data_IF_921013025364
#
_entry.id   IF_921013025364
#
_cell.length_a   1.000
_cell.length_b   1.000
_cell.length_c   1.000
_cell.angle_alpha   90.00
_cell.angle_beta   90.00
_cell.angle_gamma   90.00
#
_symmetry.space_group_name_H-M   'P 1'
#
loop_
_entity.id
_entity.type
_entity.pdbx_description
1 polymer ?
#
# COMPACT_ATOMS: atom_id res chain seq x y z
N UNK A 1 -12.93 26.29 1.14
CA UNK A 1 -13.28 25.59 -0.34
C UNK A 1 -13.73 24.39 0.32
N UNK A 2 -14.97 23.58 0.23
CA UNK A 2 -14.98 22.34 0.52
C UNK A 2 -14.87 21.69 -0.83
N UNK A 3 -13.56 20.47 -0.65
CA UNK A 3 -13.30 19.53 -1.57
C UNK A 3 -14.43 18.82 -2.49
N UNK A 4 -14.46 19.30 -3.85
CA UNK A 4 -15.78 18.20 -4.32
C UNK A 4 -15.33 17.05 -4.91
N UNK A 5 -15.81 16.22 -3.93
CA UNK A 5 -15.16 14.35 -4.23
C UNK A 5 -16.50 13.78 -5.10
N UNK A 6 -17.52 14.61 -5.47
CA UNK A 6 -18.65 13.94 -6.59
C UNK A 6 -17.89 14.09 -8.09
N UNK A 7 -16.76 14.67 -8.39
CA UNK A 7 -16.34 14.54 -9.73
C UNK A 7 -14.69 14.02 -9.74
N UNK A 8 -14.32 13.60 -10.42
CA UNK A 8 -12.68 12.84 -10.65
C UNK A 8 -12.30 14.35 -10.73
N UNK A 9 -11.13 15.06 -10.11
CA UNK A 9 -10.06 15.91 -10.41
C UNK A 9 -9.83 15.64 -12.03
N UNK A 10 -9.53 16.77 -12.60
CA UNK A 10 -8.76 17.24 -14.45
C UNK A 10 -7.48 16.29 -14.53
N UNK A 11 -7.02 16.38 -12.92
CA UNK A 11 -5.22 15.96 -13.41
C UNK A 11 -5.48 14.11 -12.72
N UNK A 12 -6.48 13.76 -12.80
CA UNK A 12 -6.95 12.44 -12.75
C UNK A 12 -7.46 11.85 -13.67
N UNK A 13 -7.01 10.44 -14.38
CA UNK A 13 -7.51 9.87 -15.56
C UNK A 13 -7.70 8.26 -15.37
N UNK A 14 -9.39 7.84 -15.41
CA UNK A 14 -8.91 6.56 -15.29
C UNK A 14 -8.65 5.88 -16.18
N UNK A 15 -8.18 4.60 -16.24
CA UNK A 15 -7.67 3.94 -17.08
C UNK A 15 -7.53 2.64 -17.15
N UNK A 16 -8.13 1.77 -17.61
CA UNK A 16 -8.53 0.17 -17.11
C UNK A 16 -6.81 -0.99 -17.65
N UNK A 17 -6.38 -1.16 -17.14
CA UNK A 17 -5.29 -2.71 -17.02
C UNK A 17 -5.87 -3.47 -17.77
N UNK A 18 -4.26 -4.20 -18.50
CA UNK A 18 -4.70 -5.46 -18.85
C UNK A 18 -5.22 -6.31 -18.42
N UNK A 19 -5.39 -6.59 -17.06
CA UNK A 19 -6.34 -7.70 -16.40
C UNK A 19 -7.43 -7.35 -16.21
N UNK A 20 -8.07 -6.49 -16.77
CA UNK A 20 -9.63 -5.27 -16.31
C UNK A 20 -9.36 -4.89 -15.15
N UNK A 21 -8.50 -4.95 -14.14
CA UNK A 21 -8.96 -3.52 -12.91
C UNK A 21 -8.67 -2.29 -13.10
N UNK A 22 -9.20 -1.59 -12.40
CA UNK A 22 -8.74 -0.21 -13.13
C UNK A 22 -8.03 0.79 -12.73
N UNK A 23 -6.95 1.72 -12.96
CA UNK A 23 -6.38 3.01 -12.02
C UNK A 23 -6.37 3.87 -12.41
N UNK A 24 -5.77 4.84 -12.09
CA UNK A 24 -5.65 6.22 -12.19
C UNK A 24 -4.27 6.92 -12.65
N UNK A 25 -4.21 7.79 -13.99
CA UNK A 25 -3.02 8.40 -14.31
C UNK A 25 -3.15 9.79 -13.53
N UNK A 26 -2.05 9.98 -13.03
CA UNK A 26 -1.88 11.77 -13.06
C UNK A 26 -0.86 11.93 -13.55
N UNK A 27 -1.53 13.07 -13.73
CA UNK A 27 -1.14 14.41 -14.81
C UNK A 27 -0.01 15.46 -14.27
N UNK A 28 1.10 14.96 -13.90
CA UNK A 28 2.32 15.99 -13.19
C UNK A 28 2.87 16.71 -13.92
N UNK A 29 3.60 17.66 -13.36
CA UNK A 29 4.72 18.74 -14.25
C UNK A 29 5.72 17.73 -15.01
N UNK A 30 5.82 16.78 -14.81
CA UNK A 30 6.94 15.43 -15.66
C UNK A 30 6.33 14.78 -16.69
N UNK A 31 4.78 14.86 -16.97
CA UNK A 31 3.82 14.03 -17.75
C UNK A 31 2.34 13.36 -16.41
N UNK A 32 2.12 12.74 -17.93
CA UNK A 32 1.50 11.59 -17.34
C UNK A 32 2.12 10.47 -16.27
N UNK A 33 2.33 10.30 -15.04
CA UNK A 33 1.88 8.61 -14.97
C UNK A 33 0.85 7.83 -14.17
N UNK A 34 1.13 6.10 -14.24
CA UNK A 34 -0.17 5.81 -14.14
C UNK A 34 0.07 5.34 -12.65
N UNK A 35 -0.70 4.77 -11.85
CA UNK A 35 -0.53 4.54 -10.42
C UNK A 35 -0.05 3.01 -10.09
N UNK A 36 -0.59 2.42 -11.44
CA UNK A 36 0.04 1.02 -11.34
C UNK A 36 0.37 0.83 -13.23
N UNK A 37 0.95 -0.55 -13.19
CA UNK A 37 1.48 -1.35 -14.29
C UNK A 37 -0.18 -1.80 -15.12
N UNK A 38 0.32 -0.92 -16.37
CA UNK A 38 -0.53 -1.14 -16.92
C UNK A 38 -0.98 -2.63 -17.85
N UNK A 39 -0.25 -4.08 -17.37
CA UNK A 39 -0.49 -5.67 -17.71
C UNK A 39 -1.30 -5.66 -16.53
N UNK A 40 -1.97 -4.77 -15.75
CA UNK A 40 -2.84 -5.69 -14.15
C UNK A 40 -2.41 -4.67 -13.25
N UNK A 41 -3.59 -3.77 -12.51
CA UNK A 41 -3.32 -3.32 -11.35
C UNK A 41 -3.37 -4.04 -10.16
N UNK A 42 -4.34 -5.03 -10.35
CA UNK A 42 -5.46 -5.82 -8.77
C UNK A 42 -3.58 -7.30 -9.31
N UNK A 43 -3.44 -8.13 -10.31
CA UNK A 43 -2.22 -8.64 -10.43
C UNK A 43 -1.03 -8.16 -10.17
N UNK A 44 -0.85 -7.03 -10.07
CA UNK A 44 1.03 -6.28 -10.01
C UNK A 44 0.58 -5.92 -7.87
N UNK A 45 -0.35 -5.37 -7.62
CA UNK A 45 -0.67 -5.82 -6.08
C UNK A 45 -0.59 -7.03 -5.28
N UNK A 46 -1.23 -8.09 -5.75
CA UNK A 46 -0.78 -9.44 -5.55
C UNK A 46 0.41 -10.54 -5.83
N UNK A 47 1.05 -9.55 -6.78
CA UNK A 47 2.51 -9.75 -7.06
C UNK A 47 3.37 -9.22 -5.78
N UNK A 48 3.21 -8.26 -5.70
CA UNK A 48 4.13 -7.55 -4.89
C UNK A 48 3.86 -7.45 -3.14
N UNK A 49 3.00 -7.29 -3.02
CA UNK A 49 2.65 -6.39 -1.59
C UNK A 49 1.74 -7.48 -0.63
N UNK A 50 0.91 -8.92 -1.70
CA UNK A 50 0.28 -10.26 -0.82
C UNK A 50 1.03 -10.57 0.22
N UNK A 51 2.44 -10.76 -0.42
CA UNK A 51 3.46 -11.34 0.60
C UNK A 51 4.22 -11.04 1.94
N UNK A 52 3.94 -9.42 2.10
CA UNK A 52 4.24 -8.65 3.41
C UNK A 52 3.02 -9.10 4.25
N UNK A 53 1.56 -9.55 3.66
CA UNK A 53 0.32 -9.27 4.35
C UNK A 53 0.16 -10.93 4.88
N UNK A 54 0.64 -11.51 4.04
CA UNK A 54 0.60 -12.89 4.42
C UNK A 54 1.85 -13.64 5.45
N UNK A 55 2.84 -12.51 5.58
CA UNK A 55 3.90 -13.23 6.56
C UNK A 55 3.75 -12.41 7.98
N UNK A 56 3.05 -11.35 7.58
CA UNK A 56 2.25 -10.69 9.17
C UNK A 56 1.05 -11.25 9.78
N UNK A 57 -0.17 -11.74 8.88
CA UNK A 57 -1.09 -12.23 9.35
C UNK A 57 -0.82 -13.71 9.92
N UNK A 58 0.47 -14.58 9.49
CA UNK A 58 0.66 -15.76 9.58
C UNK A 58 1.47 -15.64 11.06
N UNK A 59 1.33 -14.76 11.51
CA UNK A 59 1.95 -14.42 12.89
C UNK A 59 1.01 -14.45 14.30
N UNK A 60 0.93 -14.76 15.01
CA UNK A 60 -0.06 -14.87 16.40
C UNK A 60 0.02 -13.47 17.15
N UNK A 61 1.19 -12.43 16.83
CA UNK A 61 1.19 -11.28 17.02
C UNK A 61 0.61 -10.56 16.10
N UNK A 62 0.00 -9.37 16.72
CA UNK A 62 -0.82 -8.38 16.12
C UNK A 62 0.45 -7.69 15.04
N UNK A 63 -0.06 -6.82 14.14
CA UNK A 63 1.12 -6.35 13.22
C UNK A 63 0.63 -4.44 12.93
N UNK A 64 1.70 -3.99 12.95
CA UNK A 64 1.76 -2.52 12.86
C UNK A 64 2.29 -2.42 11.49
N UNK A 65 1.40 -1.80 10.61
CA UNK A 65 1.85 -1.78 8.50
C UNK A 65 1.32 -0.77 8.83
N UNK A 66 2.51 -0.09 7.46
CA UNK A 66 2.56 1.33 6.63
C UNK A 66 2.16 0.93 5.62
N UNK A 67 1.45 1.44 4.81
CA UNK A 67 0.90 1.68 3.70
C UNK A 67 1.31 3.34 3.02
N UNK A 68 1.81 2.83 1.70
CA UNK A 68 2.71 4.84 1.27
C UNK A 68 2.02 4.80 -0.36
N UNK A 69 1.24 5.75 -0.45
CA UNK A 69 0.64 5.71 -1.73
C UNK A 69 -0.50 5.19 -1.69
N UNK A 70 -2.07 5.51 -0.61
CA UNK A 70 -3.06 5.09 -0.64
C UNK A 70 -3.74 4.80 -1.82
N UNK A 71 -3.80 5.95 -3.28
CA UNK A 71 -3.62 5.92 -4.57
C UNK A 71 -5.71 5.55 -4.70
N UNK A 72 -5.81 4.28 -5.33
CA UNK A 72 -7.42 3.79 -5.10
C UNK A 72 -7.47 2.76 -4.05
N UNK A 73 -6.39 2.74 -2.77
CA UNK A 73 -6.79 1.75 -1.73
C UNK A 73 -6.54 0.20 -2.56
N UNK A 74 -5.79 0.09 -3.33
CA UNK A 74 -5.33 -1.66 -3.29
C UNK A 74 -4.85 -2.33 -2.41
N UNK A 75 -3.87 -1.79 -1.76
CA UNK A 75 -3.31 -2.36 -0.43
C UNK A 75 -4.24 -2.26 0.79
N UNK A 76 -5.07 -1.30 1.36
CA UNK A 76 -5.61 -1.66 2.24
C UNK A 76 -7.26 -2.34 1.44
N UNK A 77 -7.65 -2.52 0.18
CA UNK A 77 -8.56 -3.65 0.40
C UNK A 77 -8.06 -4.60 0.56
N UNK A 78 -6.49 -5.24 -0.22
CA UNK A 78 -6.23 -6.31 -0.22
C UNK A 78 -5.94 -6.93 1.08
N UNK A 79 -5.42 -5.75 2.34
CA UNK A 79 -5.41 -6.05 3.88
C UNK A 79 -6.73 -6.63 4.27
N UNK A 80 -7.61 -5.88 4.18
CA UNK A 80 -9.25 -6.21 4.39
C UNK A 80 -9.50 -7.80 4.03
N UNK A 81 -8.96 -8.12 2.65
CA UNK A 81 -9.04 -9.65 2.12
C UNK A 81 -8.10 -10.50 3.49
N UNK A 82 -6.84 -10.38 3.87
CA UNK A 82 -6.44 -10.93 5.51
C UNK A 82 -6.94 -11.19 6.35
N UNK A 83 -7.56 -9.87 6.51
CA UNK A 83 -8.37 -9.62 8.08
C UNK A 83 -9.57 -11.14 7.71
N UNK A 84 -10.45 -10.24 6.97
CA UNK A 84 -11.06 -11.52 6.77
C UNK A 84 -11.28 -13.39 6.96
N UNK A 85 -9.87 -13.62 6.43
CA UNK A 85 -9.44 -14.53 6.59
C UNK A 85 -8.52 -15.27 7.65
N UNK A 86 -8.49 -14.08 8.64
CA UNK A 86 -8.06 -13.80 9.87
C UNK A 86 -8.76 -13.43 11.00
N UNK A 87 -9.96 -13.85 11.19
CA UNK A 87 -10.93 -12.51 12.40
C UNK A 87 -10.19 -12.18 13.50
N UNK A 88 -9.50 -13.13 13.92
CA UNK A 88 -8.98 -13.04 15.54
C UNK A 88 -7.80 -11.88 15.30
N UNK A 89 -6.83 -11.32 13.92
CA UNK A 89 -5.41 -10.75 13.99
C UNK A 89 -6.18 -9.58 14.45
N UNK A 90 -5.55 -9.00 15.24
CA UNK A 90 -5.28 -7.43 15.29
C UNK A 90 -3.74 -7.16 14.49
N UNK A 91 -4.40 -5.55 13.85
CA UNK A 91 -3.25 -4.95 13.07
C UNK A 91 -3.88 -3.41 13.20
N UNK A 92 -3.10 -2.68 13.32
CA UNK A 92 -2.76 -0.94 12.72
C UNK A 92 -2.58 -0.85 11.54
N UNK A 93 -3.05 -0.34 10.79
CA UNK A 93 -2.29 -0.24 9.05
C UNK A 93 -2.62 1.62 8.98
N UNK A 94 -1.62 2.21 9.26
CA UNK A 94 -0.99 4.04 8.37
C UNK A 94 -1.29 3.85 7.22
N UNK A 95 -2.17 4.50 6.79
CA UNK A 95 -2.14 4.79 5.20
C UNK A 95 -1.87 6.18 4.93
N UNK A 96 -0.78 6.42 4.28
CA UNK A 96 -0.32 7.57 4.30
C UNK A 96 -0.87 7.99 2.28
N UNK A 97 -1.36 9.11 2.37
CA UNK A 97 -1.74 10.26 0.87
C UNK A 97 -1.53 11.05 1.05
N UNK A 98 -0.70 11.60 -0.12
CA UNK A 98 -0.48 13.16 -0.16
C UNK A 98 -1.86 14.16 -0.93
N UNK A 99 -2.59 13.22 -1.34
CA UNK A 99 -3.49 13.71 -1.76
C UNK A 99 -4.90 13.63 -1.27
N UNK A 100 -5.31 14.63 -0.91
CA UNK A 100 -6.44 14.99 -0.31
C UNK A 100 -7.56 14.62 -1.15
N UNK A 101 -7.91 14.66 -2.11
CA UNK A 101 -9.31 13.89 -2.90
C UNK A 101 -9.22 12.19 -2.75
N UNK A 102 -8.19 11.76 -2.54
CA UNK A 102 -7.62 10.60 -2.82
C UNK A 102 -8.57 10.25 -1.42
N UNK A 103 -7.20 10.72 -0.58
CA UNK A 103 -7.67 10.33 0.95
C UNK A 103 -8.97 10.28 1.33
N UNK A 104 -9.25 11.58 1.21
CA UNK A 104 -11.10 11.84 1.68
C UNK A 104 -12.07 10.58 1.13
N UNK A 105 -11.99 10.25 -0.25
CA UNK A 105 -12.72 9.48 -1.36
C UNK A 105 -12.87 8.36 -0.35
N UNK A 106 -11.58 7.51 -0.02
CA UNK A 106 -11.66 6.47 0.68
C UNK A 106 -11.77 6.30 2.30
N UNK A 107 -11.51 7.32 2.40
CA UNK A 107 -12.17 7.41 3.92
C UNK A 107 -13.65 7.84 4.25
N UNK A 108 -14.53 8.36 3.32
CA UNK A 108 -16.00 8.41 3.38
C UNK A 108 -16.72 7.54 2.74
N UNK A 109 -15.94 6.62 1.82
CA UNK A 109 -16.55 5.37 0.85
C UNK A 109 -16.44 4.16 2.14
N UNK A 110 -15.29 4.36 3.12
CA UNK A 110 -15.63 3.38 4.40
C UNK A 110 -16.70 3.92 5.17
N UNK A 111 -17.17 4.73 5.16
CA UNK A 111 -18.44 5.98 6.13
C UNK A 111 -19.37 5.22 5.17
N UNK A 112 -20.00 4.75 4.20
CA UNK A 112 -20.63 4.49 3.36
C UNK A 112 -21.29 5.71 2.37
N UNK A 113 -20.59 6.50 2.10
CA UNK A 113 -20.89 7.22 0.63
C UNK A 113 -20.27 6.84 -0.28
N UNK A 114 -21.51 6.11 -0.95
CA UNK A 114 -21.37 5.91 -2.54
C UNK A 114 -21.78 6.91 -3.64
N UNK A 115 -21.42 8.39 -3.55
CA UNK A 115 -21.87 8.89 -4.65
C UNK A 115 -20.79 9.43 -4.62
N UNK A 116 -19.52 9.10 -4.36
CA UNK A 116 -18.18 9.44 -4.43
C UNK A 116 -17.58 9.34 -6.08
N UNK A 117 -17.22 10.30 -6.79
CA UNK A 117 -16.45 9.62 -7.74
C UNK A 117 -15.71 8.40 -8.21
N UNK A 118 -14.73 7.66 -7.51
CA UNK A 118 -14.04 7.00 -6.90
C UNK A 118 -15.00 5.58 -6.58
N UNK A 119 -16.01 5.80 -6.23
CA UNK A 119 -17.03 4.80 -5.52
C UNK A 119 -17.51 3.59 -6.40
N UNK A 120 -17.37 3.57 -7.41
CA UNK A 120 -17.17 2.54 -8.37
C UNK A 120 -15.81 1.93 -8.78
N UNK A 121 -14.96 2.40 -8.53
CA UNK A 121 -13.72 2.21 -8.84
C UNK A 121 -13.01 1.38 -7.62
N UNK A 122 -13.50 1.56 -6.53
CA UNK A 122 -13.29 0.85 -5.19
C UNK A 122 -14.30 -0.65 -5.43
N UNK A 123 -15.52 -0.34 -5.27
CA UNK A 123 -16.45 -1.89 -6.31
C UNK A 123 -15.57 -2.86 -6.86
N UNK A 124 -15.25 -2.09 -8.35
CA UNK A 124 -14.31 -2.99 -9.16
C UNK A 124 -12.80 -4.11 -8.47
N UNK A 125 -12.64 -3.14 -7.67
CA UNK A 125 -11.12 -3.58 -6.74
C UNK A 125 -11.65 -4.95 -6.08
N UNK A 126 -12.70 -4.29 -5.17
CA UNK A 126 -13.32 -5.59 -3.92
C UNK A 126 -13.95 -6.92 -5.11
N UNK A 127 -14.47 -6.76 -6.41
CA UNK A 127 -14.98 -7.90 -7.05
C UNK A 127 -13.72 -8.27 -7.54
N UNK A 128 -12.73 -8.08 -7.82
CA UNK A 128 -10.90 -8.37 -8.38
C UNK A 128 -10.59 -9.12 -7.44
N UNK A 129 -10.82 -8.76 -5.72
CA UNK A 129 -10.10 -9.50 -4.70
C UNK A 129 -11.10 -10.13 -4.11
N UNK A 130 -12.73 -10.74 -4.52
CA UNK A 130 -13.34 -11.60 -4.22
C UNK A 130 -13.89 -11.09 -2.65
N UNK A 131 -13.99 -9.82 -2.42
CA UNK A 131 -14.40 -9.35 -1.16
C UNK A 131 -15.44 -8.24 -1.49
N UNK A 132 -16.85 -8.27 -0.68
CA UNK A 132 -17.77 -7.12 -0.61
C UNK A 132 -17.02 -5.77 0.03
N UNK A 133 -17.96 -4.82 -0.87
CA UNK A 133 -17.74 -3.52 -0.46
C UNK A 133 -18.32 -3.36 1.03
N UNK A 134 -19.10 -3.98 1.17
CA UNK A 134 -19.78 -3.61 2.70
C UNK A 134 -18.71 -4.44 3.52
N UNK A 135 -17.78 -5.44 3.70
CA UNK A 135 -17.23 -6.28 4.26
C UNK A 135 -15.82 -5.59 4.64
N UNK A 136 -15.26 -5.25 3.23
CA UNK A 136 -14.15 -3.97 2.88
C UNK A 136 -14.36 -2.61 4.58
N UNK A 137 -15.93 -2.81 4.77
CA UNK A 137 -15.97 -1.46 5.39
C UNK A 137 -16.86 -1.75 6.63
N UNK A 138 -16.82 -2.98 7.15
CA UNK A 138 -17.02 -3.74 8.37
C UNK A 138 -15.50 -4.31 8.91
N UNK A 139 -15.11 -4.72 8.07
CA UNK A 139 -13.67 -4.75 8.76
C UNK A 139 -12.93 -3.59 9.24
N UNK A 140 -13.26 -2.50 8.49
CA UNK A 140 -12.50 -1.02 9.30
C UNK A 140 -13.41 -0.16 10.21
N UNK A 141 -14.54 -0.30 10.15
CA UNK A 141 -15.25 0.56 10.68
C UNK A 141 -17.05 -0.21 11.70
N UNK A 142 -16.70 -1.45 11.75
CA UNK A 142 -17.39 -2.33 12.79
C UNK A 142 -17.11 -1.83 14.21
N UNK A 143 -18.29 -1.83 14.88
CA UNK A 143 -18.16 -1.56 16.32
C UNK A 143 -17.21 -2.99 17.18
N UNK A 144 -16.72 -4.08 16.68
CA UNK A 144 -16.01 -5.16 16.76
C UNK A 144 -14.83 -5.12 16.06
N UNK A 145 -14.51 -4.16 15.42
CA UNK A 145 -13.32 -4.07 14.43
C UNK A 145 -11.91 -4.69 15.40
N UNK A 146 -11.34 -5.01 14.71
CA UNK A 146 -9.57 -5.37 15.12
C UNK A 146 -8.42 -5.29 14.35
N UNK A 147 -8.77 -4.05 13.28
CA UNK A 147 -8.76 -3.46 12.37
C UNK A 147 -7.80 -1.98 12.98
N UNK A 148 -7.44 -1.57 13.16
CA UNK A 148 -7.51 0.20 13.69
C UNK A 148 -6.56 0.76 12.04
N UNK A 149 -7.73 1.19 11.11
CA UNK A 149 -7.26 1.89 10.01
C UNK A 149 -6.85 3.60 10.65
N UNK A 150 -5.62 3.63 10.26
CA UNK A 150 -5.17 5.56 9.92
C UNK A 150 -4.77 5.88 8.81
N UNK A 151 -5.79 7.08 8.87
CA UNK A 151 -5.26 8.35 7.88
C UNK A 151 -4.46 9.09 8.11
N UNK A 152 -3.53 9.42 7.15
CA UNK A 152 -2.56 9.97 7.65
C UNK A 152 -2.11 10.97 5.92
N UNK A 153 -2.09 11.74 6.29
CA UNK A 153 -1.33 12.89 5.35
C UNK A 153 -0.10 12.59 4.11
N UNK A 154 0.64 13.74 3.34
CA UNK A 154 1.84 13.76 2.81
C UNK A 154 3.12 12.71 4.19
N UNK A 155 3.62 11.53 4.03
CA UNK A 155 4.26 11.27 4.99
C UNK A 155 5.85 12.20 4.55
N UNK A 156 5.84 13.54 5.22
CA UNK A 156 6.97 14.36 4.96
C UNK A 156 8.42 13.71 6.25
N UNK A 157 8.48 13.21 7.28
CA UNK A 157 9.66 13.34 8.15
C UNK A 157 9.27 11.43 8.50
N UNK A 158 10.34 10.94 9.05
CA UNK A 158 10.45 9.89 9.31
C UNK A 158 9.39 9.52 10.45
N UNK A 159 9.33 10.47 11.59
CA UNK A 159 9.11 10.50 12.73
C UNK A 159 7.78 10.28 12.89
N UNK A 160 6.82 10.52 11.51
CA UNK A 160 5.36 10.47 11.48
C UNK A 160 5.12 8.88 11.20
N UNK A 161 5.83 7.78 11.22
CA UNK A 161 5.82 6.28 10.61
C UNK A 161 5.49 6.05 12.42
N UNK A 162 5.25 5.23 12.67
CA UNK A 162 4.82 4.54 13.68
C UNK A 162 6.17 3.49 14.27
N UNK A 163 6.71 3.37 15.88
CA UNK A 163 7.51 2.37 15.79
C UNK A 163 6.86 1.05 15.96
N UNK A 164 7.88 -0.12 15.72
CA UNK A 164 7.74 -1.41 15.82
C UNK A 164 6.90 -1.95 14.27
N UNK A 165 7.13 -1.14 13.09
CA UNK A 165 6.28 -1.42 12.12
C UNK A 165 6.80 -2.65 11.83
N UNK A 166 6.08 -3.42 11.39
CA UNK A 166 6.04 -5.06 11.33
C UNK A 166 5.80 -5.24 9.84
N UNK A 167 5.10 -4.83 9.02
CA UNK A 167 5.03 -4.69 7.35
C UNK A 167 4.97 -3.00 6.74
N UNK A 168 5.81 -3.20 5.19
CA UNK A 168 5.77 -1.94 4.64
C UNK A 168 5.50 -2.63 3.59
N UNK A 169 4.06 -1.56 2.68
CA UNK A 169 4.08 -1.63 1.74
C UNK A 169 4.18 -0.15 1.03
N UNK A 170 5.15 -0.46 0.48
CA UNK A 170 5.90 0.79 0.14
C UNK A 170 5.63 1.53 -1.74
N UNK A 171 4.21 2.10 -1.88
CA UNK A 171 3.88 2.17 -3.09
C UNK A 171 3.73 3.89 -3.66
N UNK A 172 4.77 4.35 -3.05
CA UNK A 172 4.35 5.73 -3.31
C UNK A 172 5.31 5.68 -4.91
N UNK A 173 4.47 6.85 -5.50
CA UNK A 173 5.10 7.10 -6.85
C UNK A 173 6.71 7.48 -7.30
N UNK A 174 6.87 6.93 -8.73
CA UNK A 174 8.16 7.01 -8.45
C UNK A 174 9.36 8.07 -8.34
N UNK A 175 10.54 7.97 -8.19
CA UNK A 175 11.53 8.87 -8.12
C UNK A 175 11.24 10.15 -8.77
N UNK A 176 10.73 9.57 -10.18
CA UNK A 176 10.80 11.05 -11.01
C UNK A 176 9.44 12.11 -10.36
N UNK A 177 8.50 11.41 -9.56
CA UNK A 177 7.29 12.85 -9.39
C UNK A 177 7.47 12.68 -7.72
N UNK A 178 8.15 11.62 -6.90
CA UNK A 178 8.41 11.67 -4.94
C UNK A 178 9.41 11.38 -5.00
N UNK A 179 10.66 12.02 -5.49
CA UNK A 179 12.21 12.27 -5.09
C UNK A 179 12.56 11.87 -3.64
N UNK A 180 11.92 12.89 -3.15
CA UNK A 180 12.34 12.90 -1.83
C UNK A 180 11.65 11.30 -0.88
N UNK A 181 11.27 10.96 -1.52
CA UNK A 181 10.52 9.46 -0.84
C UNK A 181 11.67 8.31 -1.16
N UNK A 182 12.23 8.85 -2.25
CA UNK A 182 13.40 7.47 -2.56
C UNK A 182 14.91 8.35 -2.18
N UNK A 183 14.96 9.24 -1.52
CA UNK A 183 16.30 9.64 -0.96
C UNK A 183 16.89 8.57 0.12
N UNK A 184 17.88 8.44 0.10
CA UNK A 184 18.70 6.96 0.98
C UNK A 184 18.61 7.64 2.96
N UNK A 185 18.62 8.62 2.98
CA UNK A 185 19.17 9.06 4.34
C UNK A 185 17.47 8.87 4.71
N UNK A 186 16.44 9.53 4.21
CA UNK A 186 15.47 9.50 4.52
C UNK A 186 14.47 8.20 4.30
N UNK A 187 14.97 7.19 3.60
CA UNK A 187 14.74 5.83 3.46
C UNK A 187 14.99 5.02 4.97
N UNK A 188 16.26 5.00 4.99
CA UNK A 188 17.22 4.27 6.63
C UNK A 188 16.16 5.09 7.25
N UNK A 189 16.25 6.57 8.02
CA UNK A 189 15.56 7.17 8.98
C UNK A 189 13.46 6.20 8.78
N UNK A 190 13.01 5.66 7.53
CA UNK A 190 12.06 5.49 7.96
C UNK A 190 11.89 3.86 7.95
N UNK A 191 13.02 3.08 7.24
CA UNK A 191 13.01 1.88 7.80
C UNK A 191 13.83 1.17 9.22
N UNK A 192 14.49 2.39 9.40
CA UNK A 192 14.57 2.25 10.91
C UNK A 192 13.70 2.31 11.93
N UNK A 193 12.26 2.42 11.57
CA UNK A 193 11.11 2.65 12.59
C UNK A 193 10.29 0.87 12.59
N UNK A 194 11.28 -0.20 11.67
CA UNK A 194 10.95 -1.29 11.59
C UNK A 194 10.74 -1.69 13.44
N UNK A 195 10.16 -2.94 13.46
CA UNK A 195 10.49 -4.10 14.45
C UNK A 195 11.53 -4.68 14.37
N UNK A 196 12.32 -4.71 15.34
CA UNK A 196 13.57 -5.71 15.27
C UNK A 196 13.92 -7.18 15.26
N UNK A 197 12.75 -7.86 15.90
CA UNK A 197 12.48 -9.10 15.36
C UNK A 197 11.82 -9.44 14.30
N UNK A 198 11.27 -8.67 13.57
CA UNK A 198 10.49 -9.16 12.44
C UNK A 198 9.83 -7.65 11.58
N UNK A 199 10.25 -7.55 10.57
CA UNK A 199 9.50 -6.74 9.57
C UNK A 199 9.59 -7.06 8.06
N UNK A 200 8.65 -7.33 7.12
CA UNK A 200 8.42 -7.43 5.32
C UNK A 200 8.82 -6.57 5.18
N UNK A 201 9.01 -6.20 4.04
CA UNK A 201 8.88 -4.84 2.87
C UNK A 201 8.47 -5.25 1.81
N UNK A 202 7.91 -4.81 1.14
CA UNK A 202 7.74 -4.49 -0.39
C UNK A 202 7.45 -3.55 -1.26
N UNK A 203 8.09 -3.57 -2.19
CA UNK A 203 7.76 -2.06 -3.29
C UNK A 203 7.96 -2.86 -5.01
N UNK A 204 7.03 -1.81 -5.59
CA UNK A 204 7.08 -2.33 -6.56
C UNK A 204 8.65 -1.55 -7.72
N UNK A 205 9.45 -0.87 -6.53
CA UNK A 205 10.55 -0.04 -7.19
C UNK A 205 11.62 -0.85 -6.69
N UNK A 206 12.96 -0.77 -7.59
CA UNK A 206 14.20 -1.07 -7.78
C UNK A 206 14.90 -0.22 -8.13
N UNK A 207 16.01 0.25 -7.21
CA UNK A 207 16.73 1.67 -7.10
C UNK A 207 17.98 1.07 -6.14
N UNK A 208 19.41 1.58 -6.81
CA UNK A 208 20.60 1.88 -5.70
C UNK A 208 20.22 2.09 -4.58
N UNK A 209 19.67 3.43 -4.51
CA UNK A 209 19.38 4.01 -3.05
C UNK A 209 18.09 3.28 -2.39
N UNK A 210 17.15 2.34 -2.54
CA UNK A 210 16.44 1.84 -2.00
C UNK A 210 17.64 0.61 -1.45
N UNK A 211 18.27 -0.50 -2.43
CA UNK A 211 19.44 -1.11 -1.92
C UNK A 211 19.91 -0.84 -1.00
N UNK A 212 20.82 0.28 -0.71
CA UNK A 212 21.45 0.81 0.58
C UNK A 212 21.07 1.21 1.58
N UNK A 213 19.76 1.87 1.42
CA UNK A 213 18.50 2.08 2.53
C UNK A 213 18.67 0.61 3.20
N UNK A 214 17.96 -0.51 2.33
CA UNK A 214 17.47 -1.24 2.98
C UNK A 214 18.57 -2.65 3.92
N UNK A 215 19.89 -2.21 3.11
CA UNK A 215 20.95 -2.58 3.60
C UNK A 215 20.91 -1.81 5.27
N UNK A 216 21.48 -0.63 5.02
CA UNK A 216 21.71 0.32 5.78
C UNK A 216 20.69 -0.08 7.50
N UNK A 217 19.30 -0.16 6.90
CA UNK A 217 18.60 -0.59 7.84
C UNK A 217 18.26 -2.18 8.67
N UNK A 218 19.13 -3.08 8.09
CA UNK A 218 19.08 -4.20 8.56
C UNK A 218 18.40 -5.17 7.78
N UNK A 219 17.94 -4.89 6.64
CA UNK A 219 17.11 -5.78 5.59
C UNK A 219 17.63 -6.20 4.66
N UNK A 220 17.58 -7.70 5.12
CA UNK A 220 18.14 -8.70 3.74
C UNK A 220 17.14 -8.79 2.79
N UNK A 221 17.27 -8.62 1.44
CA UNK A 221 16.96 -8.25 0.26
C UNK A 221 16.58 -9.22 -0.54
N UNK A 222 15.45 -10.07 -0.76
CA UNK A 222 14.91 -11.65 -1.59
C UNK A 222 14.92 -10.81 -2.87
N UNK A 223 15.64 -11.88 -3.35
CA UNK A 223 15.65 -12.20 -5.06
C UNK A 223 14.39 -12.45 -5.51
N UNK A 224 13.37 -11.57 -6.09
CA UNK A 224 12.36 -12.04 -6.81
C UNK A 224 11.73 -11.17 -8.48
N UNK A 225 12.07 -12.55 -9.26
CA UNK A 225 11.26 -11.98 -10.13
C UNK A 225 10.68 -10.69 -10.36
N UNK A 226 10.75 -9.70 -11.59
CA UNK A 226 9.74 -8.95 -11.72
C UNK A 226 8.01 -9.42 -11.99
N UNK A 227 7.14 -8.75 -11.87
CA UNK A 227 5.90 -9.19 -12.25
C UNK A 227 5.83 -8.87 -14.21
N UNK A 228 4.69 -9.67 -14.33
CA UNK A 228 4.52 -9.10 -15.96
C UNK A 228 5.86 -9.10 -16.98
N UNK A 229 7.09 -9.40 -16.96
CA UNK A 229 8.37 -9.37 -17.95
C UNK A 229 9.41 -8.34 -17.22
N UNK A 230 8.43 -7.13 -16.51
CA UNK A 230 9.24 -6.41 -16.25
C UNK A 230 10.69 -6.85 -15.08
N UNK A 231 11.95 -6.22 -15.36
CA UNK A 231 12.79 -6.85 -14.85
C UNK A 231 12.81 -6.65 -13.21
N UNK A 232 11.97 -5.84 -12.21
CA UNK A 232 12.06 -5.92 -11.05
C UNK A 232 10.97 -5.41 -10.21
N UNK A 233 10.91 -6.15 -9.18
CA UNK A 233 10.27 -5.58 -7.91
C UNK A 233 11.06 -5.96 -6.39
N UNK A 234 10.98 -5.32 -5.25
CA UNK A 234 12.03 -5.50 -4.24
C UNK A 234 10.74 -5.38 -2.83
N UNK A 235 11.33 -7.32 -2.64
CA UNK A 235 11.22 -7.48 -1.09
C UNK A 235 12.15 -7.72 -0.54
N UNK A 236 11.86 -7.61 0.87
CA UNK A 236 12.88 -7.34 2.02
C UNK A 236 12.37 -7.82 3.45
N UNK A 237 13.03 -8.06 4.06
CA UNK A 237 13.08 -8.69 5.18
C UNK A 237 14.10 -8.49 6.43
N UNK A 238 13.55 -8.52 7.81
CA UNK A 238 14.62 -8.56 8.83
C UNK A 238 13.97 -8.91 9.96
N UNK A 239 14.95 -9.64 10.74
CA UNK A 239 14.49 -10.11 11.81
C UNK A 239 14.47 -12.02 11.57
N UNK A 240 14.73 -12.54 12.48
CA UNK A 240 14.97 -14.31 12.19
C UNK A 240 13.48 -15.08 11.71
N UNK A 241 12.36 -14.10 12.44
CA UNK A 241 10.70 -14.61 12.44
C UNK A 241 10.46 -14.15 10.82
N UNK A 242 11.18 -13.64 10.18
CA UNK A 242 11.07 -12.98 8.90
C UNK A 242 11.27 -14.21 7.83
N UNK A 243 10.37 -14.24 6.88
CA UNK A 243 10.26 -15.21 5.97
C UNK A 243 11.67 -15.36 5.14
N UNK A 244 12.48 -15.66 5.51
CA UNK A 244 13.48 -16.13 4.54
C UNK A 244 13.07 -17.11 3.57
N UNK A 245 13.47 -17.61 2.10
CA UNK A 245 13.16 -18.28 1.09
C UNK A 245 13.01 -19.60 1.70
N UNK A 246 11.70 -19.76 1.84
CA UNK A 246 11.62 -21.53 1.99
C UNK A 246 12.16 -22.46 1.00
N UNK A 247 13.45 -22.58 0.53
CA UNK A 247 13.58 -23.83 -0.42
C UNK A 247 13.19 -25.06 -0.77
#
# INVERSE_FOLDING_TARGET
>A
MSLDLSRLPSHFHEITTGDGSPTLSFQGPEGPEAMHHAGGALAETNYVYAPVLAANFARPQGSVLVSLGTGLAYNEILAATFARDNPGHHFALHTFEADEFLRASFALWLQGRDDLALAPLYAKICVGFGIRPAEVREIYTGAGSRANLIFEARLSRPEELPQGVTGFLWDAFSRKTSPELWDEDFLVACFGRADLEFCELATYARNGNLKRALARAGFTVVDQKGFANKRSSTRAYRGSGASGPRS
#
